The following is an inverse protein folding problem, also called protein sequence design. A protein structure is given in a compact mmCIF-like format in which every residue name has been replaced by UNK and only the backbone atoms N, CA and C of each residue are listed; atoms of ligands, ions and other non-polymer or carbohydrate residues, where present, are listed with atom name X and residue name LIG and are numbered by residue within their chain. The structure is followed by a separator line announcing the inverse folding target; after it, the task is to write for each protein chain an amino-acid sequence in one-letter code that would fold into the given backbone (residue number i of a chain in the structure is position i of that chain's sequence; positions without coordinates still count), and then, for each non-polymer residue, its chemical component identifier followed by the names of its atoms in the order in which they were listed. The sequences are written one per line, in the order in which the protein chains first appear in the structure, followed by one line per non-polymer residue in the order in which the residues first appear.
data_IF_588160109823
#
_entry.id   IF_588160109823
#
_cell.length_a   1.000
_cell.length_b   1.000
_cell.length_c   1.000
_cell.angle_alpha   90.00
_cell.angle_beta   90.00
_cell.angle_gamma   90.00
#
_symmetry.space_group_name_H-M   'P 1'
#
loop_
_entity.id
_entity.type
_entity.pdbx_description
1 polymer ?
#
# COMPACT_ATOMS: atom_id res chain seq x y z
N UNK A 1 -39.45 -23.42 -10.38
CA UNK A 1 -38.81 -23.85 -9.01
C UNK A 1 -37.24 -23.95 -9.08
N UNK A 2 -36.93 -22.79 -8.52
CA UNK A 2 -35.20 -22.95 -8.29
C UNK A 2 -34.49 -23.44 -6.59
N UNK A 3 -34.76 -24.78 -6.45
CA UNK A 3 -33.96 -24.94 -5.18
C UNK A 3 -32.23 -25.70 -5.76
N UNK A 4 -31.80 -25.77 -6.45
CA UNK A 4 -30.23 -26.68 -6.75
C UNK A 4 -29.20 -25.64 -6.41
N UNK A 5 -29.03 -24.53 -6.24
CA UNK A 5 -27.68 -23.59 -5.90
C UNK A 5 -27.46 -23.40 -4.69
N UNK A 6 -27.64 -23.44 -3.61
CA UNK A 6 -27.26 -23.38 -2.19
C UNK A 6 -26.30 -24.18 -1.72
N UNK A 7 -26.04 -25.73 -2.35
CA UNK A 7 -25.57 -26.72 -1.67
C UNK A 7 -24.26 -26.63 -1.92
N UNK A 8 -23.52 -25.69 -2.50
CA UNK A 8 -22.28 -25.26 -2.73
C UNK A 8 -21.89 -24.07 -1.50
N UNK A 9 -21.57 -23.68 -0.77
CA UNK A 9 -21.88 -22.74 0.18
C UNK A 9 -21.57 -23.42 1.71
N UNK A 10 -22.06 -24.71 1.87
CA UNK A 10 -22.01 -25.37 3.25
C UNK A 10 -21.02 -26.48 3.50
N UNK A 11 -20.05 -26.74 2.12
CA UNK A 11 -18.91 -27.68 2.29
C UNK A 11 -17.65 -26.78 2.52
N UNK A 12 -17.69 -25.59 2.71
CA UNK A 12 -16.41 -24.84 3.43
C UNK A 12 -16.04 -24.43 4.96
N UNK A 13 -17.29 -25.20 5.49
CA UNK A 13 -17.09 -25.38 7.02
C UNK A 13 -16.39 -26.24 7.81
N UNK A 14 -15.18 -27.15 6.87
CA UNK A 14 -14.25 -27.96 7.49
C UNK A 14 -12.96 -27.43 7.49
N UNK A 15 -12.83 -26.10 8.46
CA UNK A 15 -11.80 -25.67 9.37
C UNK A 15 -10.13 -25.90 9.10
N UNK A 16 -10.01 -25.80 7.35
CA UNK A 16 -8.13 -25.33 7.43
C UNK A 16 -7.97 -24.85 6.04
N UNK A 17 -9.09 -24.51 5.01
CA UNK A 17 -8.39 -24.30 3.68
C UNK A 17 -8.95 -22.87 3.59
N UNK A 18 -9.54 -22.39 4.01
CA UNK A 18 -10.00 -20.73 3.51
C UNK A 18 -8.77 -19.69 3.84
N UNK A 19 -8.12 -19.78 4.87
CA UNK A 19 -7.23 -19.15 5.52
C UNK A 19 -6.16 -18.85 4.57
N UNK A 20 -5.39 -19.84 4.04
CA UNK A 20 -4.35 -20.23 2.98
C UNK A 20 -4.85 -19.09 1.65
N UNK A 21 -6.76 -19.13 1.60
CA UNK A 21 -6.42 -18.92 0.20
C UNK A 21 -6.39 -17.53 0.55
N UNK A 22 -6.94 -16.58 0.82
CA UNK A 22 -7.28 -15.06 1.38
C UNK A 22 -5.37 -14.43 1.49
N UNK A 23 -4.69 -15.81 1.99
CA UNK A 23 -3.22 -14.40 2.18
C UNK A 23 -2.61 -15.14 0.89
N UNK A 24 -2.81 -15.56 0.25
CA UNK A 24 -2.11 -16.19 -1.58
C UNK A 24 -2.95 -14.85 -2.32
N UNK A 25 -4.08 -14.39 -2.13
CA UNK A 25 -5.04 -13.55 -3.07
C UNK A 25 -4.60 -11.69 -2.23
N UNK A 26 -4.33 -11.59 -1.07
CA UNK A 26 -3.56 -10.75 -0.77
C UNK A 26 -2.32 -10.30 -0.96
N UNK A 27 -1.26 -11.02 -1.27
CA UNK A 27 0.07 -11.23 -1.75
C UNK A 27 0.15 -10.90 -2.65
N UNK A 28 -0.48 -11.65 -3.96
CA UNK A 28 -0.87 -11.19 -5.19
C UNK A 28 -1.22 -9.61 -5.63
N UNK A 29 -2.13 -9.05 -4.57
CA UNK A 29 -2.68 -8.03 -4.91
C UNK A 29 -1.69 -6.81 -4.20
N UNK A 30 -1.25 -7.18 -3.43
CA UNK A 30 0.14 -6.16 -2.75
C UNK A 30 1.10 -6.45 -3.48
N UNK A 31 1.72 -7.21 -4.69
CA UNK A 31 2.37 -7.47 -5.41
C UNK A 31 2.11 -6.17 -6.83
N UNK A 32 1.35 -6.79 -7.12
CA UNK A 32 0.20 -5.65 -8.41
C UNK A 32 -0.16 -4.31 -7.58
N UNK A 33 -0.39 -4.04 -6.82
CA UNK A 33 -0.39 -2.76 -6.42
C UNK A 33 0.79 -1.63 -5.93
N UNK A 34 2.07 -2.55 -5.72
CA UNK A 34 3.67 -2.47 -5.41
C UNK A 34 3.87 -1.92 -6.62
N UNK A 35 3.99 -2.58 -8.13
CA UNK A 35 3.94 -3.01 -9.16
C UNK A 35 3.56 -1.18 -9.45
N UNK A 36 2.28 -1.30 -9.68
CA UNK A 36 1.41 -0.21 -10.44
C UNK A 36 2.10 1.38 -10.10
N UNK A 37 2.52 1.75 -8.28
CA UNK A 37 2.76 2.26 -7.61
C UNK A 37 4.29 2.71 -8.21
N UNK A 38 4.62 1.72 -8.38
CA UNK A 38 6.47 2.41 -8.80
C UNK A 38 6.44 2.68 -10.12
N UNK A 39 5.69 1.93 -11.26
CA UNK A 39 5.20 2.73 -12.40
C UNK A 39 4.60 4.22 -12.41
N UNK A 40 3.46 4.28 -11.60
CA UNK A 40 2.84 5.87 -11.81
C UNK A 40 4.03 6.64 -11.57
N UNK A 41 4.54 6.71 -10.06
CA UNK A 41 5.70 7.15 -9.16
C UNK A 41 6.56 7.91 -10.07
N UNK A 42 7.20 6.93 -11.46
CA UNK A 42 8.01 6.60 -12.00
C UNK A 42 7.51 7.77 -13.07
N UNK A 43 6.30 7.83 -13.62
CA UNK A 43 5.87 8.67 -14.60
C UNK A 43 5.56 10.24 -13.89
N UNK A 44 5.59 10.16 -12.92
CA UNK A 44 5.50 11.67 -11.89
C UNK A 44 6.78 12.54 -11.54
N UNK A 45 7.85 11.23 -11.15
CA UNK A 45 8.93 11.53 -11.06
C UNK A 45 10.00 12.44 -12.06
N UNK A 46 9.69 11.70 -13.41
CA UNK A 46 10.56 11.43 -14.79
C UNK A 46 9.97 13.21 -14.84
N UNK A 47 9.34 14.11 -14.40
CA UNK A 47 8.87 15.59 -14.35
C UNK A 47 10.07 16.67 -14.23
N UNK A 48 10.98 15.68 -12.59
CA UNK A 48 11.39 16.94 -11.83
C UNK A 48 13.00 15.97 -12.16
N UNK A 49 13.20 14.98 -12.29
CA UNK A 49 14.08 13.78 -12.15
C UNK A 49 14.75 13.11 -13.27
N UNK A 50 15.88 13.17 -13.61
CA UNK A 50 16.48 12.48 -14.87
C UNK A 50 16.37 10.76 -14.58
N UNK A 51 15.95 10.08 -16.00
CA UNK A 51 15.40 8.30 -15.95
C UNK A 51 16.05 7.50 -14.45
N UNK A 52 17.87 7.33 -14.85
CA UNK A 52 17.71 6.81 -13.08
C UNK A 52 17.60 6.95 -11.83
N UNK A 53 17.25 8.29 -11.57
CA UNK A 53 16.88 9.56 -10.56
C UNK A 53 15.73 9.02 -10.36
N UNK A 54 14.65 8.55 -11.29
CA UNK A 54 13.48 8.33 -11.08
C UNK A 54 13.35 7.26 -10.75
N UNK A 55 13.97 6.17 -11.74
CA UNK A 55 13.85 4.65 -11.47
C UNK A 55 14.35 4.62 -10.12
N UNK A 56 15.14 4.86 -9.66
CA UNK A 56 16.39 5.12 -7.77
C UNK A 56 15.40 4.99 -7.11
N UNK A 57 14.56 6.35 -7.52
CA UNK A 57 13.67 6.92 -6.01
C UNK A 57 12.71 6.14 -6.20
N UNK A 58 11.57 5.70 -7.24
CA UNK A 58 10.65 4.85 -6.99
C UNK A 58 10.79 3.84 -6.77
N UNK A 59 11.78 2.76 -7.05
CA UNK A 59 11.89 1.16 -6.43
C UNK A 59 12.15 1.28 -4.97
N UNK A 60 12.98 2.49 -4.56
CA UNK A 60 13.24 2.73 -2.78
C UNK A 60 12.07 2.95 -1.97
N UNK A 61 11.14 3.91 -2.67
CA UNK A 61 9.44 4.35 -2.14
C UNK A 61 8.95 3.20 -2.23
N UNK A 62 8.76 2.35 -3.67
CA UNK A 62 7.63 1.03 -3.64
C UNK A 62 8.24 -0.15 -2.74
N UNK A 63 9.43 -0.22 -2.72
CA UNK A 63 9.64 -1.34 -1.66
C UNK A 63 9.29 -1.19 0.05
N UNK A 64 9.50 -0.02 0.43
CA UNK A 64 9.44 0.65 1.73
C UNK A 64 7.62 0.41 1.84
N UNK A 65 6.71 0.93 0.90
CA UNK A 65 5.35 0.83 0.72
C UNK A 65 5.07 -1.08 0.90
N UNK A 66 5.42 -1.25 0.03
CA UNK A 66 5.20 -3.04 -0.06
C UNK A 66 5.37 -3.38 1.58
N UNK A 67 6.60 -2.75 2.47
CA UNK A 67 6.52 -3.17 4.13
C UNK A 67 5.41 -3.14 4.61
N UNK A 68 4.88 -1.76 4.57
CA UNK A 68 4.11 -0.86 5.58
C UNK A 68 2.48 -0.94 5.10
N UNK A 69 2.33 -0.80 4.04
CA UNK A 69 0.91 -0.15 3.62
C UNK A 69 0.50 -1.35 3.46
N UNK A 70 -1.01 -1.87 3.27
CA UNK A 70 -2.33 -2.59 2.89
C UNK A 70 -2.54 -1.94 1.38
N UNK A 71 -2.55 -3.99 0.63
CA UNK A 71 -2.76 -2.82 -0.86
C UNK A 71 -3.76 -1.87 -1.45
N UNK A 72 -4.81 -2.06 -0.02
CA UNK A 72 -5.68 -0.70 -0.87
C UNK A 72 -5.13 0.64 -0.15
N UNK A 73 -4.44 0.65 0.77
CA UNK A 73 -3.75 2.42 0.99
C UNK A 73 -2.66 2.30 -0.16
N UNK A 74 -2.10 1.66 -0.78
CA UNK A 74 -1.19 1.90 -1.85
C UNK A 74 -2.06 2.36 -3.18
N UNK A 75 -3.33 1.27 -3.32
CA UNK A 75 -4.51 2.04 -4.11
C UNK A 75 -5.04 3.13 -4.43
N UNK A 76 -4.87 3.98 -2.80
CA UNK A 76 -5.53 5.22 -2.53
C UNK A 76 -4.03 6.22 -3.18
N UNK A 77 -2.88 5.65 -2.70
CA UNK A 77 -1.70 6.68 -2.99
C UNK A 77 -1.53 6.62 -4.76
N UNK A 78 -1.51 5.62 -5.32
CA UNK A 78 -1.84 5.65 -6.52
C UNK A 78 -3.00 6.61 -6.94
N UNK A 79 -4.22 6.14 -7.04
CA UNK A 79 -5.06 7.50 -7.57
C UNK A 79 -4.48 8.81 -7.03
N UNK A 80 -3.79 9.33 -5.88
CA UNK A 80 -3.73 10.35 -5.71
C UNK A 80 -2.46 11.02 -6.44
N UNK A 81 -1.75 10.37 -7.11
CA UNK A 81 -0.69 9.75 -7.87
C UNK A 81 -0.97 10.51 -9.07
N UNK A 82 -2.03 9.68 -9.67
CA UNK A 82 -2.71 10.29 -10.85
C UNK A 82 -3.77 11.35 -11.07
N UNK A 83 -3.82 12.01 -10.01
CA UNK A 83 -4.23 13.05 -9.78
C UNK A 83 -5.86 13.44 -9.74
N UNK A 84 -7.00 12.05 -9.23
CA UNK A 84 -8.10 11.45 -9.30
C UNK A 84 -8.40 12.33 -7.89
N UNK A 85 -7.96 13.21 -7.22
CA UNK A 85 -8.07 13.65 -5.82
C UNK A 85 -8.15 15.31 -6.20
N UNK A 86 -9.00 16.07 -5.93
CA UNK A 86 -8.99 17.43 -5.61
C UNK A 86 -8.30 17.96 -4.45
N UNK A 87 -7.33 18.71 -4.33
CA UNK A 87 -6.79 19.40 -2.99
C UNK A 87 -7.38 19.58 -1.92
N UNK A 88 -9.11 19.78 -2.33
CA UNK A 88 -9.76 19.85 -0.94
C UNK A 88 -10.07 18.59 -0.90
N UNK A 89 -10.35 17.14 -1.01
CA UNK A 89 -10.41 16.12 -1.31
C UNK A 89 -9.53 15.55 -0.69
N UNK A 90 -8.35 16.08 -0.71
CA UNK A 90 -7.24 15.37 0.02
C UNK A 90 -7.42 16.18 1.43
N UNK A 91 -7.57 17.12 1.57
CA UNK A 91 -7.35 17.89 3.12
C UNK A 91 -8.78 17.07 3.92
N UNK A 92 -9.39 17.36 3.23
CA UNK A 92 -10.91 16.25 3.91
C UNK A 92 -10.75 14.96 4.69
N UNK A 93 -10.17 14.16 3.71
CA UNK A 93 -9.53 13.03 3.70
C UNK A 93 -8.18 12.30 4.70
N UNK A 94 -8.80 12.62 6.20
CA UNK A 94 -8.32 11.98 6.93
C UNK A 94 -6.55 11.20 6.65
N UNK A 95 -7.20 9.86 6.27
CA UNK A 95 -6.60 8.88 6.07
C UNK A 95 -5.33 9.11 4.46
N UNK A 96 -6.09 9.61 3.96
CA UNK A 96 -5.20 10.00 1.96
C UNK A 96 -4.05 11.05 2.61
N UNK A 97 -4.84 11.88 3.70
CA UNK A 97 -3.70 12.87 4.14
C UNK A 97 -2.38 12.27 4.82
N UNK A 98 -2.99 11.46 5.90
CA UNK A 98 -2.21 10.45 6.59
C UNK A 98 -1.08 9.77 5.35
N UNK A 99 -1.82 9.36 4.65
CA UNK A 99 -1.00 8.66 3.78
C UNK A 99 0.19 9.36 2.92
N UNK A 100 -0.37 10.57 2.40
CA UNK A 100 0.79 11.52 1.97
C UNK A 100 1.71 11.99 2.20
N UNK A 101 1.33 12.29 3.63
CA UNK A 101 2.39 12.11 4.48
C UNK A 101 3.42 11.76 4.65
N UNK A 102 2.75 10.47 4.74
CA UNK A 102 3.79 9.16 5.08
C UNK A 102 4.39 8.99 3.97
N UNK A 103 4.18 9.17 2.46
CA UNK A 103 4.97 8.74 0.94
C UNK A 103 5.87 9.89 0.97
N UNK A 104 5.71 11.67 1.61
CA UNK A 104 6.85 12.64 1.64
C UNK A 104 7.79 12.01 2.23
N UNK A 105 7.73 11.10 3.45
CA UNK A 105 8.50 11.11 4.24
C UNK A 105 9.17 9.97 4.04
N UNK A 106 8.46 8.99 3.36
CA UNK A 106 9.49 8.02 2.81
C UNK A 106 10.29 8.27 1.39
N UNK A 107 9.72 9.16 0.59
CA UNK A 107 10.70 10.19 -0.72
C UNK A 107 11.92 10.77 0.11
N UNK A 108 11.73 11.48 0.91
CA UNK A 108 12.75 11.67 1.38
C UNK A 108 13.65 11.33 1.94
N UNK A 109 13.22 10.31 2.92
CA UNK A 109 14.23 9.28 3.10
C UNK A 109 15.16 8.55 2.12
N UNK A 110 14.16 8.33 1.22
CA UNK A 110 15.13 7.76 0.04
C UNK A 110 15.97 8.59 -0.77
N UNK A 111 15.52 10.03 -0.59
CA UNK A 111 16.62 10.75 -1.28
C UNK A 111 17.87 10.89 -0.32
N UNK A 112 17.56 11.41 0.86
CA UNK A 112 18.74 11.41 1.96
C UNK A 112 19.47 10.12 2.32
N UNK A 113 18.56 9.21 2.62
CA UNK A 113 19.48 8.42 3.56
C UNK A 113 19.82 7.26 2.61
N UNK A 114 21.11 6.93 2.30
CA UNK A 114 21.43 5.77 1.30
C UNK A 114 21.31 4.63 1.79
N UNK A 115 21.02 3.81 3.78
CA UNK A 115 20.38 3.07 4.11
C UNK A 115 19.38 2.43 3.76
N UNK A 116 18.70 3.77 3.75
CA UNK A 116 17.01 2.97 2.83
C UNK A 116 16.66 2.95 1.84
N UNK A 117 18.12 3.29 0.46
CA UNK A 117 17.85 2.08 -0.35
C UNK A 117 18.78 0.86 -0.74
N UNK A 118 19.71 0.73 0.68
CA UNK A 118 20.14 -0.44 0.57
C UNK A 118 19.60 -1.86 0.92
N UNK A 119 18.18 -1.75 1.08
CA UNK A 119 17.10 -2.83 1.05
C UNK A 119 16.20 -2.74 2.41
N UNK A 120 15.41 -3.61 2.63
CA UNK A 120 13.91 -3.51 3.07
C UNK A 120 14.20 -2.86 5.22
N UNK A 121 14.63 -1.83 5.26
CA UNK A 121 14.37 -1.24 6.83
C UNK A 121 12.64 -1.09 6.58
N UNK A 122 11.77 -1.76 7.42
CA UNK A 122 10.97 -0.66 8.08
C UNK A 122 11.06 0.27 8.29
N UNK A 123 11.23 1.68 8.05
CA UNK A 123 10.94 3.06 8.68
C UNK A 123 9.92 2.53 9.52
N UNK A 124 10.24 2.75 11.00
CA UNK A 124 9.43 2.99 12.55
C UNK A 124 9.32 4.15 11.93
N UNK A 125 8.08 4.92 11.56
CA UNK A 125 8.30 6.22 11.70
C UNK A 125 8.10 6.65 13.49
N UNK A 126 9.07 7.83 13.60
CA UNK A 126 8.97 8.85 15.08
C UNK A 126 7.52 8.20 15.67
N UNK A 127 6.31 8.69 15.20
CA UNK A 127 4.97 8.90 15.88
C UNK A 127 4.99 7.31 15.63
N UNK A 128 5.53 6.06 15.35
CA UNK A 128 4.51 4.34 15.31
C UNK A 128 5.78 3.62 16.43
N UNK A 129 6.15 4.42 17.52
CA UNK A 129 6.59 3.64 18.35
C UNK A 129 5.97 4.11 20.07
N UNK A 130 5.34 3.22 21.06
CA UNK A 130 4.37 2.20 20.81
C UNK A 130 3.01 2.50 20.78
N UNK A 131 2.16 1.63 19.55
CA UNK A 131 0.72 2.01 19.86
C UNK A 131 0.02 1.37 19.06
N UNK A 132 0.05 0.54 17.93
CA UNK A 132 -0.36 -0.07 17.30
C UNK A 132 -1.10 -1.26 17.75
N UNK A 133 -1.92 -1.20 18.28
CA UNK A 133 -2.92 -1.94 18.71
C UNK A 133 -3.31 -2.02 17.54
N UNK A 134 -3.37 -3.87 17.23
CA UNK A 134 -4.42 -3.81 16.36
C UNK A 134 -5.76 -3.33 15.88
N UNK A 135 -6.72 -2.21 15.34
CA UNK A 135 -7.50 -1.90 15.54
C UNK A 135 -8.30 -3.64 14.65
N UNK A 136 -8.58 -4.43 15.81
CA UNK A 136 -9.24 -5.73 15.61
C UNK A 136 -10.73 -4.59 15.68
N UNK A 137 -11.67 -4.66 14.49
CA UNK A 137 -12.61 -4.02 14.24
C UNK A 137 -13.85 -4.73 15.31
N UNK A 138 -14.27 -3.82 16.30
CA UNK A 138 -15.56 -4.11 16.67
C UNK A 138 -16.26 -4.97 16.13
N UNK A 139 -16.47 -6.31 16.04
CA UNK A 139 -17.77 -7.00 15.96
C UNK A 139 -18.64 -6.91 16.91
N UNK A 140 -19.81 -6.98 16.54
CA UNK A 140 -20.96 -6.24 18.15
C UNK A 140 -21.26 -7.07 18.92
#
# INVERSE_FOLDING_TARGET
MRIFCVIACVACLLTAGCAASRQGDDKAALAAAVAEFEAVCRQQAARHLDKRQADSLCRCVAENHRLQLHPDELRLLIRDYRGEFSEDARLQNNDLNQLAMHDALVAEACLENPSFRAGPRAYAAPWERPGRARMTASAP
#
